data_IF_164666197941
#
_entry.id   IF_164666197941
#
_cell.length_a   1.000
_cell.length_b   1.000
_cell.length_c   1.000
_cell.angle_alpha   90.00
_cell.angle_beta   90.00
_cell.angle_gamma   90.00
#
_symmetry.space_group_name_H-M   'P 1'
#
loop_
_entity.id
_entity.type
_entity.pdbx_description
1 polymer ?
#
# COMPACT_ATOMS: atom_id res chain seq x y z
N UNK A 1 -29.73 15.42 -0.09
CA UNK A 1 -30.05 13.93 -0.81
C UNK A 1 -28.39 14.15 -1.49
N UNK A 2 -27.28 13.00 -1.41
CA UNK A 2 -25.96 13.18 -1.29
C UNK A 2 -26.47 12.42 -2.90
N UNK A 3 -26.00 12.95 -4.09
CA UNK A 3 -26.52 12.91 -5.29
C UNK A 3 -25.24 11.61 -6.00
N UNK A 4 -24.55 11.00 -4.94
CA UNK A 4 -23.39 9.92 -5.32
C UNK A 4 -24.06 8.75 -6.28
N UNK A 5 -23.25 8.89 -7.48
CA UNK A 5 -23.69 7.65 -8.61
C UNK A 5 -24.02 6.01 -7.77
N UNK A 6 -24.58 5.64 -7.97
CA UNK A 6 -24.78 4.47 -7.55
C UNK A 6 -23.91 3.44 -8.13
N UNK A 7 -22.84 2.23 -7.40
CA UNK A 7 -22.28 1.31 -7.19
C UNK A 7 -22.72 0.63 -8.93
N UNK A 8 -22.11 -0.52 -9.77
CA UNK A 8 -22.25 -1.65 -10.08
C UNK A 8 -22.21 -2.46 -9.27
N UNK A 9 -23.25 -3.41 -9.00
CA UNK A 9 -23.42 -4.67 -8.82
C UNK A 9 -23.95 -5.97 -9.00
N UNK A 10 -24.16 -7.07 -8.38
CA UNK A 10 -25.06 -8.13 -8.85
C UNK A 10 -25.67 -8.63 -7.56
N UNK A 11 -26.47 -9.84 -7.44
CA UNK A 11 -27.33 -10.15 -6.54
C UNK A 11 -27.20 -11.92 -6.88
N UNK A 12 -26.69 -12.73 -6.49
CA UNK A 12 -27.34 -14.35 -6.43
C UNK A 12 -27.81 -14.89 -5.25
N UNK A 13 -28.90 -15.70 -5.41
CA UNK A 13 -28.93 -16.27 -4.54
C UNK A 13 -30.71 -16.16 -4.47
N UNK A 14 -31.14 -16.88 -3.23
CA UNK A 14 -33.48 -16.36 -2.98
C UNK A 14 -33.42 -14.69 -3.02
N UNK A 15 -34.74 -14.17 -3.32
CA UNK A 15 -34.87 -12.92 -2.94
C UNK A 15 -35.18 -12.76 -1.89
N UNK A 16 -35.22 -13.57 -1.03
CA UNK A 16 -35.87 -13.32 0.59
C UNK A 16 -34.73 -13.77 1.52
N UNK A 17 -34.15 -13.77 0.94
CA UNK A 17 -32.96 -14.38 1.60
C UNK A 17 -32.16 -12.80 2.17
N UNK A 18 -31.78 -13.16 3.90
CA UNK A 18 -30.99 -12.20 4.07
C UNK A 18 -29.74 -11.82 3.21
N UNK A 19 -29.56 -10.20 3.51
CA UNK A 19 -28.62 -9.83 2.50
C UNK A 19 -27.30 -10.15 3.04
N UNK A 20 -26.16 -10.33 2.00
CA UNK A 20 -25.11 -10.95 2.70
C UNK A 20 -23.83 -9.89 1.57
N UNK A 21 -23.54 -9.05 2.07
CA UNK A 21 -22.45 -8.38 1.17
C UNK A 21 -20.77 -8.56 0.79
N UNK A 22 -20.58 -8.42 -0.14
CA UNK A 22 -18.84 -9.17 -0.32
C UNK A 22 -18.13 -8.09 -0.87
N UNK A 23 -17.36 -7.29 -0.36
CA UNK A 23 -16.73 -5.92 -0.77
C UNK A 23 -15.26 -6.54 -1.06
N UNK A 24 -14.91 -6.14 -2.15
CA UNK A 24 -13.82 -6.44 -2.63
C UNK A 24 -12.37 -6.03 -2.64
N UNK A 25 -10.98 -5.96 -2.95
CA UNK A 25 -9.82 -5.54 -2.76
C UNK A 25 -9.56 -4.75 -3.80
N UNK A 26 -8.63 -3.46 -3.43
CA UNK A 26 -7.92 -2.31 -4.12
C UNK A 26 -7.30 -3.52 -5.28
N UNK A 27 -7.84 -3.08 -6.59
CA UNK A 27 -7.08 -3.32 -8.02
C UNK A 27 -7.87 -4.68 -8.35
N UNK A 28 -9.00 -5.47 -7.37
CA UNK A 28 -9.84 -6.79 -8.01
C UNK A 28 -11.27 -6.37 -8.45
N UNK A 29 -11.77 -7.11 -8.94
CA UNK A 29 -13.62 -7.02 -8.88
C UNK A 29 -14.01 -7.96 -7.76
N UNK A 30 -15.41 -7.88 -8.14
CA UNK A 30 -16.11 -8.72 -7.79
C UNK A 30 -15.93 -10.62 -7.75
N UNK A 31 -15.35 -10.50 -8.93
CA UNK A 31 -15.04 -12.01 -9.88
C UNK A 31 -13.75 -12.50 -8.32
N UNK A 32 -13.53 -11.94 -7.45
CA UNK A 32 -12.36 -12.60 -6.44
C UNK A 32 -13.71 -13.47 -5.88
N UNK A 33 -14.58 -13.24 -5.32
CA UNK A 33 -15.46 -14.17 -4.70
C UNK A 33 -16.45 -15.23 -5.16
N UNK A 34 -16.35 -15.68 -6.61
CA UNK A 34 -16.98 -16.66 -7.46
C UNK A 34 -16.91 -17.58 -7.00
N UNK A 35 -15.75 -18.13 -6.34
CA UNK A 35 -15.89 -19.55 -5.34
C UNK A 35 -16.48 -19.64 -4.12
N UNK A 36 -16.71 -18.40 -3.29
CA UNK A 36 -17.98 -18.56 -2.76
C UNK A 36 -19.49 -18.65 -2.88
N UNK A 37 -19.84 -18.06 -3.95
CA UNK A 37 -20.74 -17.68 -4.35
C UNK A 37 -22.06 -18.47 -4.23
N UNK A 38 -21.84 -20.01 -4.74
CA UNK A 38 -22.36 -21.39 -4.90
C UNK A 38 -22.72 -21.64 -3.47
N UNK A 39 -21.86 -21.78 -2.47
CA UNK A 39 -22.39 -22.00 -0.93
C UNK A 39 -23.07 -20.92 -0.28
N UNK A 40 -22.24 -19.86 -0.31
CA UNK A 40 -23.37 -18.77 -0.05
C UNK A 40 -24.87 -18.36 -0.02
N UNK A 41 -24.58 -18.22 -1.56
CA UNK A 41 -26.39 -18.35 -2.19
C UNK A 41 -27.17 -19.13 -1.52
N UNK A 42 -27.00 -20.45 -1.50
CA UNK A 42 -27.88 -21.53 -0.38
C UNK A 42 -28.59 -20.78 0.78
N UNK A 43 -28.21 -19.81 1.47
CA UNK A 43 -28.67 -18.90 2.44
C UNK A 43 -28.56 -17.70 2.39
N UNK A 44 -28.16 -16.99 1.87
CA UNK A 44 -27.69 -15.61 1.99
C UNK A 44 -28.77 -14.79 0.25
N UNK A 45 -28.72 -13.83 0.58
CA UNK A 45 -28.94 -12.96 -1.04
C UNK A 45 -27.79 -12.17 -1.34
N UNK A 46 -26.72 -12.94 -2.00
CA UNK A 46 -25.25 -12.19 -1.98
C UNK A 46 -25.29 -11.32 -2.28
N UNK A 47 -25.19 -9.65 -2.04
CA UNK A 47 -24.72 -8.82 -2.96
C UNK A 47 -22.61 -8.36 -2.77
N UNK A 48 -22.45 -8.21 -4.08
CA UNK A 48 -21.13 -8.11 -5.06
C UNK A 48 -21.36 -7.16 -5.40
N UNK A 49 -20.34 -6.02 -5.58
CA UNK A 49 -19.79 -5.02 -6.27
C UNK A 49 -18.77 -4.52 -6.24
N UNK A 50 -18.49 -3.95 -7.73
CA UNK A 50 -16.84 -3.32 -7.49
C UNK A 50 -16.96 -1.82 -7.33
N UNK A 51 -15.56 -1.29 -6.89
CA UNK A 51 -15.11 -0.51 -6.46
C UNK A 51 -15.30 0.90 -7.60
N UNK A 52 -15.40 1.83 -7.05
CA UNK A 52 -15.29 3.41 -8.40
C UNK A 52 -14.08 3.06 -9.25
N UNK A 53 -14.37 2.62 -10.92
CA UNK A 53 -13.46 2.59 -11.37
C UNK A 53 -12.64 1.06 -11.60
N UNK A 54 -12.98 0.24 -10.90
CA UNK A 54 -12.76 -1.17 -11.13
C UNK A 54 -14.00 -2.04 -11.90
N UNK A 55 -13.43 -3.14 -12.74
CA UNK A 55 -13.55 -3.74 -13.04
C UNK A 55 -15.15 -2.89 -14.06
N UNK A 56 -16.54 -2.89 -14.20
CA UNK A 56 -16.88 -2.65 -14.77
C UNK A 56 -17.58 -1.34 -14.50
N UNK A 57 -17.00 -0.80 -13.32
CA UNK A 57 -17.92 0.64 -12.69
C UNK A 57 -17.41 1.72 -13.00
N UNK A 58 -18.10 2.70 -13.04
CA UNK A 58 -18.21 3.82 -13.37
C UNK A 58 -16.82 4.69 -12.87
N UNK A 59 -15.97 5.29 -13.13
CA UNK A 59 -14.98 5.80 -12.79
C UNK A 59 -15.63 7.13 -12.04
N UNK A 60 -15.44 7.11 -10.46
CA UNK A 60 -15.89 8.39 -9.62
C UNK A 60 -14.56 7.88 -8.55
N UNK A 61 -13.89 8.57 -8.76
CA UNK A 61 -12.40 8.52 -7.52
C UNK A 61 -13.15 8.95 -6.09
N UNK A 62 -12.66 8.18 -5.25
CA UNK A 62 -13.46 8.54 -3.36
C UNK A 62 -12.24 8.67 -2.70
N UNK A 63 -12.10 10.09 -2.08
CA UNK A 63 -10.79 10.74 -2.00
C UNK A 63 -10.27 10.13 -0.09
N UNK A 64 -11.49 9.31 0.80
CA UNK A 64 -11.65 8.41 1.33
C UNK A 64 -12.25 7.29 1.74
N UNK A 65 -12.59 6.31 2.73
CA UNK A 65 -13.19 5.21 2.65
C UNK A 65 -14.38 5.51 3.24
N UNK A 66 -14.71 6.59 3.95
CA UNK A 66 -16.04 7.18 4.18
C UNK A 66 -16.99 7.51 2.82
N UNK A 67 -16.18 7.93 1.69
CA UNK A 67 -16.42 7.91 0.63
C UNK A 67 -17.37 6.86 -0.11
N UNK A 68 -16.79 5.62 -0.04
CA UNK A 68 -17.04 4.33 -0.33
C UNK A 68 -17.99 3.76 0.33
N UNK A 69 -17.86 4.22 1.67
CA UNK A 69 -18.92 3.65 2.82
C UNK A 69 -20.60 4.11 2.34
N UNK A 70 -20.36 5.70 2.31
CA UNK A 70 -21.47 6.25 1.95
C UNK A 70 -22.12 6.28 0.70
N UNK A 71 -21.31 5.96 -0.27
CA UNK A 71 -21.87 5.29 -1.61
C UNK A 71 -22.62 4.05 -1.28
N UNK A 72 -22.01 3.18 -0.98
CA UNK A 72 -22.26 1.70 -1.14
C UNK A 72 -23.66 2.18 0.20
N UNK A 73 -24.08 2.76 1.11
CA UNK A 73 -25.11 3.02 1.83
C UNK A 73 -26.27 3.40 0.47
N UNK A 74 -26.05 4.13 -0.26
CA UNK A 74 -26.56 5.02 -1.31
C UNK A 74 -27.46 3.90 -1.72
N UNK A 75 -26.30 3.22 -2.55
CA UNK A 75 -26.47 1.74 -3.48
C UNK A 75 -27.99 0.80 -2.75
N UNK A 76 -27.42 0.58 -1.16
CA UNK A 76 -28.38 -0.32 -0.68
C UNK A 76 -29.86 0.16 -0.13
N UNK A 77 -29.44 1.59 0.02
CA UNK A 77 -30.55 2.56 0.84
C UNK A 77 -31.74 2.49 -0.64
N UNK A 78 -31.54 2.23 -1.62
CA UNK A 78 -31.96 2.42 -3.19
C UNK A 78 -32.70 0.88 -3.54
N UNK A 79 -32.04 0.10 -3.13
CA UNK A 79 -32.50 -1.52 -3.18
C UNK A 79 -33.34 -1.57 -1.93
N UNK A 80 -33.75 -1.02 -1.17
CA UNK A 80 -34.08 -1.14 -0.11
C UNK A 80 -33.87 -2.12 0.80
N UNK A 81 -32.34 -2.16 1.43
CA UNK A 81 -31.51 -3.12 1.87
C UNK A 81 -31.56 -2.44 3.43
N UNK A 82 -32.06 -2.50 4.27
CA UNK A 82 -32.17 -1.76 5.83
C UNK A 82 -31.14 -2.88 6.76
N UNK A 83 -30.32 -4.04 6.46
CA UNK A 83 -29.74 -4.97 7.38
C UNK A 83 -29.23 -5.74 6.55
N UNK A 84 -27.89 -5.95 6.89
CA UNK A 84 -27.51 -7.00 6.47
C UNK A 84 -25.96 -7.71 6.86
N UNK A 85 -25.30 -8.56 6.13
CA UNK A 85 -24.07 -9.20 6.80
C UNK A 85 -23.11 -8.44 6.22
N UNK A 86 -21.75 -8.12 6.79
CA UNK A 86 -20.89 -8.12 5.45
C UNK A 86 -19.49 -8.78 5.69
N UNK A 87 -18.93 -8.88 4.63
CA UNK A 87 -17.42 -9.78 4.37
C UNK A 87 -16.51 -8.85 3.74
N UNK A 88 -15.58 -7.89 4.08
CA UNK A 88 -14.66 -7.12 3.30
C UNK A 88 -13.34 -7.70 2.84
N UNK A 89 -12.61 -7.69 1.93
CA UNK A 89 -11.31 -8.15 1.75
C UNK A 89 -10.21 -6.83 1.65
N UNK A 90 -9.19 -6.73 2.36
CA UNK A 90 -8.10 -5.46 2.21
C UNK A 90 -9.22 -4.10 2.24
N UNK A 91 -9.34 -3.56 1.62
CA UNK A 91 -9.89 -2.23 0.97
C UNK A 91 -11.84 -2.06 1.25
N UNK A 92 -11.71 -3.52 0.87
CA UNK A 92 -13.26 -4.00 1.55
C UNK A 92 -13.51 -3.94 2.93
N UNK A 93 -12.45 -4.43 3.63
CA UNK A 93 -12.18 -4.31 4.73
C UNK A 93 -12.39 -3.13 5.96
N UNK A 94 -11.16 -2.59 5.07
CA UNK A 94 -11.83 -1.22 5.51
C UNK A 94 -13.21 -0.23 5.66
N UNK A 95 -13.54 -0.64 4.38
CA UNK A 95 -14.99 0.17 4.11
C UNK A 95 -15.85 -0.93 5.62
N UNK A 96 -16.08 -2.08 5.17
CA UNK A 96 -16.76 -2.86 6.44
C UNK A 96 -16.56 -1.93 7.76
N UNK A 97 -15.43 -1.97 8.52
CA UNK A 97 -14.67 -1.06 9.37
C UNK A 97 -15.77 0.24 9.74
N UNK A 98 -15.14 0.97 8.27
CA UNK A 98 -16.39 2.22 8.31
C UNK A 98 -17.55 2.20 8.82
N UNK A 99 -18.38 1.65 7.93
CA UNK A 99 -19.67 1.01 8.09
C UNK A 99 -20.37 0.40 9.25
N UNK A 100 -19.40 -0.41 10.32
CA UNK A 100 -20.10 -0.89 11.31
C UNK A 100 -19.48 0.22 12.41
N UNK A 101 -18.46 1.48 12.38
CA UNK A 101 -18.29 2.55 13.44
C UNK A 101 -19.31 3.29 13.12
N UNK A 102 -19.96 3.65 11.83
CA UNK A 102 -20.78 4.86 11.87
C UNK A 102 -22.02 4.20 11.75
N UNK A 103 -22.53 2.82 11.26
CA UNK A 103 -23.95 2.35 11.30
C UNK A 103 -24.24 1.25 11.59
N UNK A 104 -23.99 0.87 13.23
CA UNK A 104 -24.05 -0.32 13.67
C UNK A 104 -25.54 -1.06 13.53
N UNK A 105 -26.47 -0.33 13.50
CA UNK A 105 -27.76 -0.67 13.49
C UNK A 105 -27.99 -1.37 11.80
N UNK A 106 -26.76 -0.91 11.09
CA UNK A 106 -26.99 -1.54 9.45
C UNK A 106 -26.55 -3.06 9.24
N UNK A 107 -25.33 -3.34 9.88
CA UNK A 107 -24.52 -4.37 10.30
C UNK A 107 -24.82 -5.56 11.14
N UNK A 108 -25.21 -6.41 10.41
CA UNK A 108 -26.23 -7.76 11.26
C UNK A 108 -24.45 -8.63 12.08
N UNK A 109 -23.62 -9.03 11.55
CA UNK A 109 -22.22 -9.63 11.24
C UNK A 109 -21.29 -9.05 10.30
N UNK A 110 -19.88 -8.80 10.83
CA UNK A 110 -18.80 -9.02 9.99
C UNK A 110 -17.59 -9.58 10.18
N UNK A 111 -17.02 -9.87 8.69
CA UNK A 111 -15.90 -10.67 8.86
C UNK A 111 -14.89 -9.42 7.86
N UNK A 112 -13.90 -9.23 8.50
CA UNK A 112 -12.69 -8.94 7.94
C UNK A 112 -11.70 -10.00 7.28
N UNK A 113 -11.24 -10.02 5.88
CA UNK A 113 -10.61 -10.49 5.25
C UNK A 113 -9.31 -9.76 5.05
N UNK A 114 -8.17 -10.17 5.09
CA UNK A 114 -7.17 -9.52 4.97
C UNK A 114 -7.00 -8.22 5.01
N UNK A 115 -7.55 -7.67 6.27
CA UNK A 115 -7.89 -6.47 6.70
C UNK A 115 -6.07 -6.18 7.86
N UNK A 116 -7.13 -4.90 7.82
CA UNK A 116 -5.77 -3.60 8.93
C UNK A 116 -6.76 -2.79 9.27
N UNK A 117 -7.05 -2.22 10.70
CA UNK A 117 -7.21 -1.28 10.96
C UNK A 117 -6.58 0.41 10.56
N UNK A 118 -4.86 0.16 10.28
CA UNK A 118 -4.39 0.52 9.69
C UNK A 118 -3.34 -0.30 8.02
N UNK A 119 -3.42 0.66 6.97
CA UNK A 119 -3.02 0.25 6.13
C UNK A 119 -1.00 0.83 5.97
N UNK A 120 -0.43 0.15 5.86
CA UNK A 120 0.63 0.78 6.03
C UNK A 120 1.77 1.68 6.37
N UNK A 121 2.32 2.51 5.64
CA UNK A 121 2.28 3.80 5.97
C UNK A 121 1.70 4.67 4.81
N UNK A 122 1.79 5.83 5.44
CA UNK A 122 0.75 7.07 4.83
C UNK A 122 1.77 7.42 3.01
N UNK A 123 3.37 7.20 2.93
CA UNK A 123 4.03 7.21 2.36
C UNK A 123 3.85 6.40 1.04
N UNK A 124 3.95 4.59 1.83
CA UNK A 124 3.90 3.95 0.90
C UNK A 124 2.96 3.63 -0.23
N UNK A 125 1.65 4.10 0.16
CA UNK A 125 0.43 4.34 -0.53
C UNK A 125 0.45 5.53 -1.45
N UNK A 126 1.02 6.91 -1.05
CA UNK A 126 1.50 7.72 -1.72
C UNK A 126 2.37 7.76 -3.24
N UNK A 127 3.11 6.73 -2.54
CA UNK A 127 4.56 6.16 -3.74
C UNK A 127 3.96 5.38 -4.67
N UNK A 128 2.38 4.65 -4.42
CA UNK A 128 2.17 3.69 -5.32
C UNK A 128 1.25 4.46 -6.37
N UNK A 129 0.61 5.84 -5.43
CA UNK A 129 -0.21 6.67 -6.30
C UNK A 129 0.97 7.20 -7.14
N UNK A 130 1.67 7.96 -6.84
CA UNK A 130 3.01 8.54 -8.04
C UNK A 130 3.35 7.73 -9.54
N UNK A 131 3.81 6.35 -8.67
CA UNK A 131 3.98 5.36 -9.91
C UNK A 131 3.06 5.27 -10.58
N UNK A 132 1.63 5.56 -10.40
CA UNK A 132 0.42 5.31 -11.24
C UNK A 132 0.62 5.96 -12.12
N UNK A 133 0.09 7.22 -11.44
CA UNK A 133 -0.01 8.61 -12.17
C UNK A 133 1.20 8.56 -13.28
N UNK A 134 2.71 8.44 -13.03
CA UNK A 134 3.55 8.59 -14.15
C UNK A 134 3.95 7.00 -15.20
N UNK A 135 2.98 6.01 -14.77
CA UNK A 135 3.75 4.78 -15.75
C UNK A 135 2.12 4.36 -15.69
N UNK A 136 0.75 4.66 -15.26
CA UNK A 136 0.11 3.77 -15.89
C UNK A 136 -0.35 2.71 -14.54
N UNK A 137 -1.15 1.70 -14.69
CA UNK A 137 -1.19 0.67 -13.75
C UNK A 137 -0.60 -0.52 -14.03
N UNK A 138 0.22 -0.77 -15.10
CA UNK A 138 1.00 -1.67 -15.75
C UNK A 138 1.94 -2.26 -14.70
N UNK A 139 2.63 -1.29 -13.90
CA UNK A 139 4.26 -2.00 -12.81
C UNK A 139 3.37 -2.26 -12.03
N UNK A 140 2.29 -2.15 -11.47
CA UNK A 140 1.66 -2.09 -10.39
C UNK A 140 1.25 -3.89 -10.45
N UNK A 141 0.60 -3.50 -11.28
CA UNK A 141 -0.54 -5.10 -12.34
C UNK A 141 0.71 -6.73 -11.93
N UNK A 142 1.96 -5.63 -12.54
CA UNK A 142 2.67 -6.95 -12.81
C UNK A 142 3.58 -7.34 -11.49
N UNK A 143 3.32 -6.49 -10.54
CA UNK A 143 3.87 -7.15 -9.26
C UNK A 143 2.76 -7.17 -8.50
N UNK A 144 1.21 -6.89 -7.99
CA UNK A 144 0.23 -7.58 -7.81
C UNK A 144 0.12 -9.07 -7.21
N UNK A 145 0.18 -9.89 -7.93
CA UNK A 145 0.42 -11.59 -7.73
C UNK A 145 1.50 -11.93 -6.88
N UNK A 146 2.77 -11.51 -6.74
CA UNK A 146 3.87 -11.60 -5.70
C UNK A 146 3.11 -11.18 -4.11
N UNK A 147 2.42 -10.15 -3.83
CA UNK A 147 2.05 -10.14 -3.01
C UNK A 147 0.84 -10.93 -2.29
N UNK A 148 -0.02 -10.93 -3.27
CA UNK A 148 -1.47 -11.94 -3.09
C UNK A 148 -1.31 -13.04 -3.34
N UNK A 149 -0.53 -14.17 -3.59
CA UNK A 149 -0.15 -15.54 -3.55
C UNK A 149 1.04 -15.73 -2.93
N UNK A 150 0.75 -17.14 -2.47
CA UNK A 150 1.78 -17.95 -2.12
C UNK A 150 2.85 -18.13 -3.57
N UNK A 151 4.14 -18.21 -3.38
CA UNK A 151 5.14 -18.61 -4.22
C UNK A 151 4.38 -19.80 -4.80
N UNK A 152 3.99 -21.22 -4.30
CA UNK A 152 3.57 -22.26 -4.83
C UNK A 152 2.00 -22.18 -5.54
N UNK A 153 1.41 -21.45 -4.69
CA UNK A 153 -0.01 -20.90 -5.64
C UNK A 153 0.36 -20.46 -7.18
N UNK A 154 1.46 -19.52 -7.15
CA UNK A 154 1.74 -18.68 -7.85
C UNK A 154 2.11 -19.63 -9.24
N UNK A 155 2.95 -20.26 -8.76
CA UNK A 155 3.62 -21.16 -10.12
C UNK A 155 3.02 -22.46 -10.64
N UNK A 156 1.51 -23.29 -9.60
CA UNK A 156 0.61 -24.02 -10.13
C UNK A 156 -0.79 -23.35 -10.39
N UNK A 157 -0.76 -22.25 -10.80
CA UNK A 157 -1.88 -21.62 -11.39
C UNK A 157 -1.87 -20.29 -12.00
N UNK A 158 -0.85 -20.61 -13.43
CA UNK A 158 -0.33 -19.49 -13.69
C UNK A 158 -1.50 -18.38 -14.37
N UNK A 159 -2.57 -19.17 -14.56
CA UNK A 159 -3.97 -18.63 -15.31
C UNK A 159 -4.98 -17.77 -14.37
N UNK A 160 -4.61 -18.30 -13.18
CA UNK A 160 -5.03 -16.96 -12.25
C UNK A 160 -4.32 -15.77 -11.66
N UNK A 161 -3.58 -16.45 -12.00
CA UNK A 161 -1.96 -14.66 -11.29
C UNK A 161 -1.96 -14.11 -12.68
N UNK A 162 -2.25 -14.26 -13.87
CA UNK A 162 -2.64 -13.59 -15.01
C UNK A 162 -4.20 -13.00 -15.25
N UNK A 163 -5.13 -13.66 -14.61
CA UNK A 163 -6.08 -12.64 -14.56
C UNK A 163 -6.58 -12.29 -13.20
N UNK A 164 -5.35 -11.95 -12.49
CA UNK A 164 -5.28 -11.12 -11.24
C UNK A 164 -4.76 -9.97 -11.87
N UNK A 165 -3.38 -9.91 -12.79
CA UNK A 165 -2.90 -9.24 -13.02
C UNK A 165 -3.90 -8.25 -14.26
N UNK A 166 -4.82 -9.05 -14.67
CA UNK A 166 -5.38 -8.13 -16.00
C UNK A 166 -6.56 -7.18 -14.99
N UNK A 167 -7.16 -8.09 -14.32
CA UNK A 167 -7.71 -7.27 -12.87
C UNK A 167 -7.51 -5.95 -12.90
N UNK A 168 -6.35 -5.81 -12.75
CA UNK A 168 -5.46 -4.37 -11.86
C UNK A 168 -5.38 -3.52 -13.31
N UNK A 169 -4.51 -3.97 -13.76
CA UNK A 169 -4.47 -3.58 -15.46
C UNK A 169 -5.63 -2.87 -16.35
N UNK A 170 -7.03 -3.61 -15.86
CA UNK A 170 -8.29 -2.60 -15.88
C UNK A 170 -8.94 -1.66 -15.60
N UNK A 171 -8.39 -1.57 -14.00
CA UNK A 171 -8.61 -0.55 -12.77
C UNK A 171 -8.33 1.22 -13.91
N UNK A 172 -9.47 1.64 -13.90
CA UNK A 172 -9.43 3.47 -13.91
C UNK A 172 -8.03 3.82 -12.95
N UNK A 173 -6.89 4.41 -13.72
CA UNK A 173 -5.48 5.08 -13.24
C UNK A 173 -5.67 6.22 -11.79
N UNK A 174 -7.10 6.89 -11.78
CA UNK A 174 -7.43 8.10 -11.46
C UNK A 174 -8.11 7.12 -9.92
N UNK A 175 -9.13 6.96 -10.28
CA UNK A 175 -9.55 5.89 -8.72
C UNK A 175 -9.14 4.89 -8.60
N UNK A 176 -8.13 4.20 -8.52
CA UNK A 176 -7.02 3.15 -8.38
C UNK A 176 -5.69 4.30 -7.33
N UNK A 177 -5.42 6.04 -7.38
CA UNK A 177 -4.64 6.66 -6.79
C UNK A 177 -5.87 7.23 -5.94
N UNK A 178 -6.61 7.15 -6.11
CA UNK A 178 -7.97 8.09 -4.79
C UNK A 178 -8.18 6.83 -3.69
N UNK A 179 -8.26 5.47 -4.18
CA UNK A 179 -8.51 4.45 -3.24
C UNK A 179 -6.81 4.04 -2.64
N UNK A 180 -5.90 4.57 -3.22
CA UNK A 180 -4.74 4.47 -2.08
C UNK A 180 -4.34 5.99 -1.31
N UNK A 181 -4.70 7.39 -1.69
CA UNK A 181 -4.77 8.17 -0.68
C UNK A 181 -5.81 7.63 0.51
N UNK A 182 -7.30 7.61 0.05
CA UNK A 182 -7.83 6.72 1.09
C UNK A 182 -7.35 5.47 2.06
N UNK A 183 -6.32 4.94 1.51
CA UNK A 183 -6.33 3.88 2.34
C UNK A 183 -4.68 4.39 3.20
N UNK A 184 -4.03 5.62 2.82
CA UNK A 184 -3.01 6.61 3.33
C UNK A 184 -3.77 6.91 4.56
N UNK A 185 -5.03 7.92 4.43
CA UNK A 185 -5.52 8.62 5.72
C UNK A 185 -6.65 7.84 7.00
N UNK A 186 -6.47 6.26 6.50
CA UNK A 186 -7.43 5.12 7.13
C UNK A 186 -6.49 4.74 8.36
N UNK A 187 -6.88 5.05 9.38
CA UNK A 187 -6.49 4.67 11.06
C UNK A 187 -7.65 4.38 11.71
N UNK A 188 -8.00 3.55 12.06
CA UNK A 188 -9.22 3.16 13.14
C UNK A 188 -8.64 2.83 14.54
N UNK A 189 -7.46 2.13 14.82
CA UNK A 189 -6.92 1.92 15.37
C UNK A 189 -8.06 2.22 17.51
N UNK A 190 -8.22 3.45 17.21
CA UNK A 190 -8.39 3.99 18.64
C UNK A 190 -10.05 3.87 18.83
N UNK A 191 -10.79 3.67 17.47
CA UNK A 191 -12.35 3.48 17.58
C UNK A 191 -12.71 1.62 17.80
N UNK A 192 -12.01 0.44 17.45
CA UNK A 192 -12.15 -0.59 17.38
C UNK A 192 -13.31 -1.00 18.86
N UNK A 193 -12.79 -0.71 20.27
CA UNK A 193 -13.79 -0.83 20.69
C UNK A 193 -14.97 -0.80 20.94
N UNK A 194 -15.42 0.36 19.93
CA UNK A 194 -16.68 0.60 19.61
C UNK A 194 -17.48 -0.46 18.90
N UNK A 195 -17.03 -1.56 17.80
CA UNK A 195 -17.37 -2.20 17.43
C UNK A 195 -17.80 -3.37 17.98
N UNK A 196 -19.39 -3.42 17.93
CA UNK A 196 -19.94 -4.43 19.06
C UNK A 196 -20.61 -5.24 18.10
N UNK A 197 -20.54 -5.86 16.56
CA UNK A 197 -21.40 -6.84 16.38
C UNK A 197 -20.26 -7.96 16.11
N UNK A 198 -21.15 -9.39 15.88
CA UNK A 198 -19.78 -10.06 16.12
C UNK A 198 -19.72 -10.06 14.93
N UNK A 199 -17.47 -10.16 14.99
CA UNK A 199 -17.03 -10.28 13.99
C UNK A 199 -15.67 -11.47 13.96
N UNK A 200 -15.39 -11.64 12.52
CA UNK A 200 -14.39 -12.73 12.40
C UNK A 200 -13.71 -12.07 11.51
N UNK A 201 -12.37 -12.34 12.05
CA UNK A 201 -11.14 -12.16 11.08
C UNK A 201 -10.24 -13.06 10.59
N UNK A 202 -10.39 -12.94 9.48
CA UNK A 202 -10.20 -13.98 8.92
C UNK A 202 -8.59 -13.70 7.25
N UNK A 203 -7.22 -14.34 7.86
CA UNK A 203 -6.17 -14.05 7.29
C UNK A 203 -5.14 -15.24 6.65
N UNK A 204 -4.60 -15.18 5.80
CA UNK A 204 -3.61 -15.72 5.20
C UNK A 204 -2.18 -16.32 6.28
N UNK A 205 -1.86 -17.00 6.38
CA UNK A 205 -0.81 -17.42 7.37
C UNK A 205 0.73 -16.85 6.63
N UNK A 206 0.63 -16.44 5.34
CA UNK A 206 1.93 -16.34 4.92
C UNK A 206 1.59 -14.68 4.39
N UNK A 207 0.69 -13.64 4.07
CA UNK A 207 0.25 -12.55 3.92
C UNK A 207 1.24 -11.86 4.34
N UNK A 208 1.95 -10.95 3.45
CA UNK A 208 2.58 -9.52 3.94
C UNK A 208 2.40 -8.22 3.76
N UNK A 209 1.21 -8.39 3.43
CA UNK A 209 0.46 -6.92 3.13
C UNK A 209 -0.16 -6.55 4.29
N UNK A 210 -0.99 -7.56 4.97
CA UNK A 210 -1.73 -7.51 6.17
C UNK A 210 -2.34 -8.78 6.86
N UNK A 211 -0.65 -8.89 7.55
CA UNK A 211 -0.83 -10.64 8.17
C UNK A 211 -0.88 -10.33 9.21
N UNK A 212 -0.53 -12.11 10.02
CA UNK A 212 -1.23 -12.07 11.00
C UNK A 212 -0.90 -11.12 12.06
N UNK A 213 -0.21 -10.12 12.27
CA UNK A 213 0.08 -9.12 13.06
C UNK A 213 -0.89 -8.22 13.37
N UNK A 214 -1.60 -7.59 11.97
CA UNK A 214 -2.47 -6.43 11.69
C UNK A 214 -3.76 -7.28 12.46
N UNK A 215 -4.32 -8.57 12.13
CA UNK A 215 -5.38 -9.52 12.06
C UNK A 215 -5.49 -9.79 13.76
N UNK A 216 -4.09 -9.78 14.49
CA UNK A 216 -3.98 -10.04 16.20
C UNK A 216 -4.14 -8.31 16.49
N UNK A 217 -4.24 -7.45 15.68
CA UNK A 217 -4.31 -6.21 16.39
C UNK A 217 -6.05 -6.02 16.11
N UNK A 218 -6.88 -6.43 15.23
CA UNK A 218 -8.06 -6.48 15.05
C UNK A 218 -8.76 -6.58 16.01
N UNK A 219 -8.44 -7.94 16.64
CA UNK A 219 -9.17 -9.47 17.46
C UNK A 219 -8.84 -8.59 18.87
N UNK A 220 -7.59 -7.90 19.42
CA UNK A 220 -7.50 -7.17 20.32
C UNK A 220 -7.98 -6.10 20.65
N UNK A 221 -8.51 -5.42 19.54
CA UNK A 221 -9.18 -4.08 19.35
C UNK A 221 -10.66 -4.42 19.62
N UNK A 222 -11.10 -5.57 19.19
CA UNK A 222 -12.86 -5.75 18.20
C UNK A 222 -13.29 -6.39 19.95
N UNK A 223 -14.16 -6.47 20.62
CA UNK A 223 -14.72 -7.33 21.55
C UNK A 223 -15.55 -8.51 20.90
N UNK A 224 -15.12 -9.99 21.44
CA UNK A 224 -15.39 -10.80 21.03
C UNK A 224 -14.97 -11.43 19.31
N UNK A 225 -14.17 -10.38 19.25
CA UNK A 225 -13.42 -11.04 17.70
C UNK A 225 -12.85 -12.06 17.78
N UNK A 226 -13.35 -13.21 16.62
CA UNK A 226 -12.81 -14.42 16.28
C UNK A 226 -11.88 -14.01 15.49
N UNK A 227 -10.52 -15.31 15.71
CA UNK A 227 -9.32 -15.34 14.58
C UNK A 227 -9.38 -16.61 13.91
N UNK A 228 -9.58 -16.26 12.73
CA UNK A 228 -8.65 -17.37 11.71
C UNK A 228 -7.87 -17.59 10.93
N UNK A 229 -6.64 -18.40 10.88
CA UNK A 229 -5.50 -18.17 10.22
C UNK A 229 -6.18 -19.09 9.13
N UNK A 230 -5.59 -18.93 7.64
CA UNK A 230 -6.04 -19.87 6.44
C UNK A 230 -4.08 -20.56 6.34
N UNK A 231 -3.63 -21.74 6.92
CA UNK A 231 -2.40 -22.04 6.39
C UNK A 231 -2.33 -22.11 4.97
N UNK A 232 -0.59 -21.41 4.35
CA UNK A 232 -0.57 -21.66 3.00
C UNK A 232 -1.33 -20.65 1.93
N UNK A 233 -1.77 -19.71 2.93
CA UNK A 233 -2.44 -18.68 1.79
C UNK A 233 -1.60 -17.52 2.07
N UNK A 234 -1.70 -16.79 0.84
CA UNK A 234 -1.08 -14.92 1.23
C UNK A 234 -2.74 -14.08 1.47
N UNK A 235 -2.08 -12.73 0.39
CA UNK A 235 -3.46 -12.18 0.45
C UNK A 235 -4.34 -12.41 0.33
N UNK A 236 -4.87 -12.72 -1.42
CA UNK A 236 -6.01 -12.98 -1.80
C UNK A 236 -6.58 -14.56 -1.14
N UNK A 237 -6.69 -14.57 -0.21
CA UNK A 237 -6.83 -15.96 0.60
C UNK A 237 -8.57 -16.48 0.06
N UNK A 238 -9.68 -15.63 -0.41
CA UNK A 238 -10.47 -16.15 -0.70
C UNK A 238 -10.49 -16.80 -2.19
N UNK A 239 -9.21 -16.63 -3.00
CA UNK A 239 -9.44 -16.69 -4.33
C UNK A 239 -8.23 -18.52 -4.48
N UNK A 240 -7.24 -18.07 -3.77
CA UNK A 240 -5.55 -18.98 -3.58
C UNK A 240 -6.79 -20.75 -2.78
N UNK A 241 -7.18 -20.11 -1.26
CA UNK A 241 -7.88 -20.82 -0.37
C UNK A 241 -9.35 -21.36 -0.02
N UNK A 242 -10.29 -21.38 -1.50
CA UNK A 242 -11.42 -20.57 -1.61
C UNK A 242 -12.46 -21.34 -0.70
N UNK A 243 -12.01 -22.94 -0.62
CA UNK A 243 -13.53 -23.86 0.18
C UNK A 243 -13.04 -23.60 1.68
N UNK A 244 -11.68 -22.83 2.20
CA UNK A 244 -11.49 -22.83 3.73
C UNK A 244 -12.06 -21.44 4.12
N UNK A 245 -11.92 -20.45 3.47
CA UNK A 245 -12.77 -19.67 3.31
C UNK A 245 -14.68 -19.34 3.51
N UNK A 246 -14.67 -20.22 2.83
CA UNK A 246 -16.05 -20.07 2.22
C UNK A 246 -16.39 -20.83 3.63
N UNK A 247 -15.99 -22.32 3.95
CA UNK A 247 -16.89 -22.94 4.93
C UNK A 247 -16.33 -22.07 6.64
N UNK A 248 -15.42 -21.21 6.53
CA UNK A 248 -15.80 -20.22 7.74
C UNK A 248 -16.52 -19.13 7.40
N UNK A 249 -16.70 -18.28 6.43
CA UNK A 249 -17.72 -17.29 6.19
C UNK A 249 -19.04 -18.19 6.75
N UNK A 250 -19.37 -19.19 5.94
CA UNK A 250 -20.81 -20.37 6.56
C UNK A 250 -21.14 -20.24 7.73
N UNK A 251 -20.02 -20.82 8.41
CA UNK A 251 -19.99 -20.84 9.64
C UNK A 251 -20.12 -19.69 10.44
N UNK A 252 -19.71 -18.36 10.25
CA UNK A 252 -19.70 -17.26 10.84
C UNK A 252 -20.88 -16.60 11.09
N UNK A 253 -21.49 -16.44 9.49
CA UNK A 253 -23.02 -15.96 8.85
C UNK A 253 -24.18 -16.99 10.03
N UNK A 254 -23.99 -17.77 9.77
CA UNK A 254 -25.38 -19.27 10.17
C UNK A 254 -25.31 -19.04 11.64
N UNK A 255 -24.20 -18.42 12.21
CA UNK A 255 -24.02 -18.72 14.29
C UNK A 255 -24.14 -17.38 15.01
N UNK A 256 -23.46 -16.31 13.78
CA UNK A 256 -23.14 -14.76 14.51
C UNK A 256 -24.23 -14.12 14.19
N UNK A 257 -25.15 -14.38 12.90
CA UNK A 257 -26.09 -13.54 12.81
C UNK A 257 -27.32 -12.48 13.80
N UNK A 258 -27.00 -11.15 14.11
CA UNK A 258 -27.94 -10.53 14.85
C UNK A 258 -28.89 -10.12 14.32
N UNK A 259 -30.12 -10.75 14.70
CA UNK A 259 -31.57 -10.58 14.13
C UNK A 259 -31.72 -9.23 14.33
N UNK A 260 -32.64 -7.99 13.50
CA UNK A 260 -32.91 -6.88 13.72
C UNK A 260 -33.83 -6.84 15.01
N UNK A 261 -34.50 -8.10 15.45
CA UNK A 261 -35.13 -7.60 16.91
C UNK A 261 -34.73 -9.60 17.72
N UNK A 262 -34.22 -9.21 19.37
CA UNK A 262 -34.28 -9.90 20.14
C UNK A 262 -35.61 -10.42 20.48
N UNK A 263 -36.05 -11.64 20.21
CA UNK A 263 -37.51 -11.93 20.32
C UNK A 263 -38.01 -12.61 22.59
N UNK A 264 -36.09 -12.89 22.82
CA UNK A 264 -36.40 -13.38 24.21
C UNK A 264 -36.36 -12.59 25.04
N UNK A 265 -35.80 -10.94 24.51
CA UNK A 265 -35.67 -9.83 25.63
C UNK A 265 -36.96 -8.58 25.24
N UNK A 266 -37.37 -8.63 24.27
CA UNK A 266 -38.63 -7.74 23.68
C UNK A 266 -37.44 -6.11 23.61
N UNK A 267 -36.13 -6.35 23.86
CA UNK A 267 -35.30 -5.23 23.16
C UNK A 267 -35.31 -5.01 21.62
N UNK A 268 -35.46 -3.50 20.85
CA UNK A 268 -35.01 -2.80 20.23
C UNK A 268 -32.79 -3.15 20.10
N UNK A 269 -32.25 -3.44 19.41
CA UNK A 269 -31.13 -3.46 19.79
C UNK A 269 -30.54 -2.14 19.60
N UNK A 270 -30.72 -1.51 21.27
CA UNK A 270 -30.41 -0.04 21.03
C UNK A 270 -28.57 -0.23 21.55
N UNK A 271 -27.67 0.00 21.00
CA UNK A 271 -26.50 0.38 21.28
C UNK A 271 -26.51 0.53 22.60
N UNK A 272 -25.07 0.04 23.54
CA UNK A 272 -25.14 0.59 24.74
C UNK A 272 -24.61 2.04 24.95
N UNK A 273 -25.20 2.63 25.35
CA UNK A 273 -24.24 4.47 25.92
C UNK A 273 -22.81 4.19 26.08
N UNK A 274 -22.01 4.97 25.44
CA UNK A 274 -20.68 5.15 25.82
C UNK A 274 -19.96 4.88 26.96
N UNK A 275 -19.51 3.88 27.65
CA UNK A 275 -18.82 4.38 28.67
C UNK A 275 -18.13 5.62 28.99
N UNK A 276 -18.36 6.84 29.84
CA UNK A 276 -17.12 7.98 29.44
C UNK A 276 -16.10 7.83 29.72
N UNK A 277 -14.73 7.72 29.05
CA UNK A 277 -13.25 7.66 29.95
C UNK A 277 -13.14 8.86 30.34
N UNK A 278 -12.70 9.07 31.24
CA UNK A 278 -11.68 9.53 32.33
C UNK A 278 -10.88 10.09 31.90
N UNK A 279 -11.08 10.98 31.22
CA UNK A 279 -9.90 12.37 30.57
C UNK A 279 -8.75 12.61 31.36
N UNK A 280 -7.64 11.68 31.03
CA UNK A 280 -6.21 12.23 31.63
C UNK A 280 -5.75 13.37 31.21
N UNK A 281 -5.42 14.46 31.76
CA UNK A 281 -5.29 15.73 31.55
C UNK A 281 -4.10 15.78 30.81
N UNK A 282 -4.43 16.64 29.02
CA UNK A 282 -3.73 16.87 28.02
C UNK A 282 -2.32 17.02 28.60
N UNK A 283 -1.06 16.46 28.14
CA UNK A 283 0.55 16.52 27.69
C UNK A 283 0.22 18.16 26.87
N UNK A 284 1.13 18.90 27.53
CA UNK A 284 1.45 20.39 26.57
C UNK A 284 2.48 19.84 25.78
N UNK A 285 1.76 20.39 24.26
CA UNK A 285 2.59 20.18 23.22
C UNK A 285 3.41 21.11 23.34
N UNK A 286 5.07 20.63 23.38
CA UNK A 286 6.15 21.71 23.03
C UNK A 286 5.84 22.24 21.67
N UNK A 287 6.38 23.12 21.87
CA UNK A 287 6.19 23.61 19.98
C UNK A 287 7.07 23.55 19.59
N UNK A 288 6.32 22.56 17.93
CA UNK A 288 6.89 22.51 16.85
C UNK A 288 7.67 23.53 15.96
N UNK A 289 9.04 22.96 15.81
CA UNK A 289 9.85 24.43 15.61
C UNK A 289 9.17 24.70 13.90
N UNK A 290 9.10 25.86 13.92
CA UNK A 290 9.00 26.88 12.71
C UNK A 290 9.83 26.59 11.74
N UNK A 291 8.61 26.16 10.26
CA UNK A 291 9.55 25.43 9.02
C UNK A 291 10.04 26.73 8.96
N UNK A 292 11.17 27.01 8.34
CA UNK A 292 11.88 28.10 7.92
C UNK A 292 11.52 28.07 6.70
N UNK A 293 10.82 29.73 6.20
CA UNK A 293 10.38 29.73 4.80
C UNK A 293 12.02 28.87 3.73
N UNK A 294 11.06 28.59 2.46
CA UNK A 294 12.37 27.80 1.58
C UNK A 294 13.09 29.39 0.70
N UNK A 295 13.97 29.42 0.51
CA UNK A 295 14.40 30.49 -0.30
C UNK A 295 13.81 30.59 -1.99
N UNK A 296 13.62 31.59 -2.19
CA UNK A 296 12.69 31.99 -3.43
C UNK A 296 13.15 31.05 -4.58
N UNK A 297 12.52 30.55 -5.24
CA UNK A 297 12.76 29.58 -6.23
C UNK A 297 13.31 30.56 -7.40
N UNK A 298 14.65 30.04 -8.07
CA UNK A 298 14.98 30.98 -8.95
C UNK A 298 14.12 30.88 -10.46
N UNK A 299 14.66 32.28 -11.11
CA UNK A 299 13.82 32.07 -12.14
C UNK A 299 13.82 31.09 -13.57
N UNK A 300 12.53 30.63 -13.48
CA UNK A 300 12.68 29.39 -14.84
C UNK A 300 13.25 30.27 -16.20
N UNK A 301 14.19 29.56 -16.33
CA UNK A 301 14.81 30.28 -17.71
C UNK A 301 14.09 29.64 -19.00
N UNK A 302 13.49 30.49 -19.84
CA UNK A 302 13.50 30.16 -21.22
C UNK A 302 14.20 29.84 -22.35
N UNK A 303 14.60 28.45 -22.55
CA UNK A 303 15.58 28.19 -23.77
C UNK A 303 16.56 27.92 -22.61
N UNK A 304 16.36 26.40 -22.11
CA UNK A 304 17.87 25.86 -21.10
C UNK A 304 18.89 24.88 -22.40
N UNK A 305 20.01 25.20 -22.65
CA UNK A 305 20.85 24.51 -23.65
C UNK A 305 21.03 23.41 -22.93
N UNK A 306 21.21 22.44 -23.78
CA UNK A 306 21.36 21.00 -23.92
C UNK A 306 21.89 20.73 -22.49
N UNK A 307 20.92 20.08 -22.05
CA UNK A 307 21.41 19.51 -20.06
C UNK A 307 22.42 18.58 -20.61
N UNK A 308 22.59 17.82 -21.28
CA UNK A 308 23.71 16.99 -21.62
C UNK A 308 25.31 17.84 -21.57
N UNK A 309 25.64 19.00 -21.82
CA UNK A 309 26.48 19.63 -21.61
C UNK A 309 27.04 19.83 -20.20
N UNK A 310 26.24 20.58 -19.48
CA UNK A 310 26.14 20.44 -18.22
C UNK A 310 26.23 19.00 -17.47
N UNK A 311 25.49 18.29 -18.06
CA UNK A 311 25.48 17.06 -17.31
C UNK A 311 26.83 16.14 -17.49
N UNK A 312 27.74 16.03 -18.62
CA UNK A 312 28.61 15.80 -19.07
C UNK A 312 30.31 16.24 -17.81
N UNK A 313 30.09 17.93 -17.49
CA UNK A 313 30.42 18.44 -16.96
C UNK A 313 30.46 17.84 -15.19
N UNK A 314 29.16 17.94 -14.73
CA UNK A 314 29.17 17.24 -13.48
C UNK A 314 29.25 15.78 -12.95
N UNK A 315 28.91 15.18 -14.06
CA UNK A 315 29.28 13.81 -14.03
C UNK A 315 30.64 13.35 -14.33
N UNK A 316 31.72 14.07 -14.59
CA UNK A 316 33.33 14.34 -14.64
C UNK A 316 33.22 14.54 -13.13
N UNK A 317 33.09 15.84 -12.64
CA UNK A 317 33.39 16.08 -11.01
C UNK A 317 33.10 15.27 -10.64
N UNK A 318 31.58 14.37 -10.35
CA UNK A 318 31.46 13.46 -9.46
C UNK A 318 32.20 12.00 -9.46
N UNK A 319 32.52 11.48 -11.35
CA UNK A 319 32.65 10.32 -11.09
C UNK A 319 34.27 10.21 -11.17
N UNK A 320 35.06 11.17 -12.20
CA UNK A 320 36.00 11.27 -12.42
C UNK A 320 36.14 11.06 -13.60
N UNK A 321 37.25 11.62 -14.54
CA UNK A 321 37.61 12.14 -15.86
C UNK A 321 37.66 10.98 -16.35
N UNK A 322 39.26 10.07 -15.28
CA UNK A 322 38.97 8.18 -16.27
C UNK A 322 38.23 7.57 -16.13
N UNK A 323 36.69 7.17 -15.40
CA UNK A 323 35.89 7.01 -15.23
C UNK A 323 35.09 6.99 -16.20
N UNK A 324 34.78 8.39 -16.54
CA UNK A 324 33.88 9.16 -17.47
C UNK A 324 34.42 8.82 -18.99
N UNK A 325 35.46 8.83 -19.29
CA UNK A 325 36.26 8.64 -20.54
C UNK A 325 36.46 7.08 -20.99
N UNK A 326 36.31 6.36 -20.09
CA UNK A 326 36.42 4.97 -20.26
C UNK A 326 35.16 4.33 -20.59
N UNK A 327 33.99 5.20 -19.74
CA UNK A 327 32.37 4.81 -20.05
C UNK A 327 32.15 5.12 -21.35
N UNK A 328 32.34 6.29 -21.65
CA UNK A 328 31.98 7.08 -23.17
C UNK A 328 32.78 5.71 -24.39
N UNK A 329 34.24 5.64 -24.30
CA UNK A 329 35.35 4.91 -25.37
C UNK A 329 34.13 3.56 -25.07
N UNK A 330 33.92 2.53 -24.52
CA UNK A 330 33.27 1.56 -24.57
C UNK A 330 31.67 1.80 -25.10
N UNK A 331 30.85 2.98 -24.92
CA UNK A 331 29.73 2.90 -25.90
C UNK A 331 29.92 2.87 -27.11
N UNK A 332 28.72 1.59 -27.76
CA UNK A 332 28.76 1.17 -28.98
C UNK A 332 27.31 1.70 -29.50
N UNK A 333 26.48 1.02 -30.10
CA UNK A 333 25.13 0.95 -30.71
C UNK A 333 24.28 0.68 -29.86
N UNK A 334 24.59 -0.11 -29.10
CA UNK A 334 24.01 -0.92 -27.96
C UNK A 334 23.66 0.21 -27.04
N UNK A 335 24.39 0.55 -26.61
CA UNK A 335 25.16 1.22 -24.91
C UNK A 335 24.26 2.94 -24.98
N UNK A 336 25.18 3.38 -26.56
CA UNK A 336 25.12 4.64 -26.37
C UNK A 336 23.89 6.29 -25.59
N UNK A 337 23.17 5.59 -26.53
CA UNK A 337 21.99 6.16 -25.97
C UNK A 337 21.36 6.31 -24.74
N UNK A 338 21.56 5.10 -24.00
CA UNK A 338 21.71 5.07 -22.76
C UNK A 338 22.72 5.66 -22.07
N UNK A 339 23.46 6.06 -22.81
CA UNK A 339 25.31 6.76 -22.21
C UNK A 339 24.55 8.61 -21.89
N UNK A 340 24.16 8.65 -23.15
CA UNK A 340 23.68 9.91 -23.17
C UNK A 340 22.17 10.35 -22.47
N UNK A 341 21.57 9.26 -22.33
CA UNK A 341 20.22 9.68 -21.67
C UNK A 341 21.00 9.33 -19.58
N UNK A 342 21.72 8.78 -19.77
CA UNK A 342 22.07 9.23 -17.99
C UNK A 342 22.61 10.21 -17.80
N UNK A 343 24.01 10.40 -18.90
CA UNK A 343 24.75 11.63 -18.62
C UNK A 343 23.73 13.47 -18.76
N UNK A 344 23.03 13.22 -19.73
CA UNK A 344 21.57 14.41 -19.65
C UNK A 344 20.72 14.47 -18.35
N UNK A 345 20.07 13.24 -17.89
CA UNK A 345 18.72 13.06 -16.87
C UNK A 345 19.95 13.11 -15.68
N UNK A 346 20.77 12.48 -15.19
CA UNK A 346 21.08 12.02 -14.13
C UNK A 346 22.17 12.89 -13.52
N UNK A 347 22.53 13.67 -14.43
CA UNK A 347 24.06 14.47 -13.95
C UNK A 347 23.69 15.93 -14.73
N UNK A 348 22.93 16.05 -15.70
CA UNK A 348 22.38 17.33 -15.96
C UNK A 348 21.46 17.87 -15.73
N UNK A 349 20.32 17.04 -14.97
CA UNK A 349 19.05 17.43 -14.89
C UNK A 349 18.84 17.30 -12.95
N UNK A 350 19.91 16.18 -12.61
CA UNK A 350 19.28 16.35 -10.68
C UNK A 350 20.28 16.31 -10.56
N UNK A 351 21.71 15.78 -10.28
CA UNK A 351 23.14 16.44 -9.74
C UNK A 351 23.38 18.03 -10.04
N UNK A 352 23.33 18.33 -10.87
CA UNK A 352 23.55 20.05 -11.00
C UNK A 352 21.95 21.30 -10.59
N UNK A 353 21.17 20.42 -9.84
CA UNK A 353 19.96 21.11 -9.87
C UNK A 353 19.54 21.75 -8.69
N UNK A 354 19.85 23.42 -8.27
CA UNK A 354 19.93 23.67 -7.09
C UNK A 354 18.45 23.03 -5.84
N UNK A 355 18.97 23.23 -4.88
CA UNK A 355 17.89 22.71 -3.47
C UNK A 355 19.28 21.79 -3.28
N UNK A 356 19.57 20.63 -3.24
CA UNK A 356 20.79 20.16 -2.36
C UNK A 356 22.29 20.25 -3.16
N UNK A 357 23.24 20.59 -1.94
CA UNK A 357 25.18 20.16 -2.25
C UNK A 357 24.89 18.87 -2.52
N UNK A 358 26.16 18.95 -3.40
CA UNK A 358 26.49 17.34 -3.57
C UNK A 358 27.02 16.62 -2.53
N UNK A 359 27.23 17.12 -1.19
CA UNK A 359 27.57 16.17 -0.24
C UNK A 359 26.70 16.03 0.26
N UNK A 360 25.21 16.26 0.71
CA UNK A 360 23.74 15.64 0.85
C UNK A 360 23.79 14.67 -0.61
N UNK A 361 23.63 15.11 -1.56
CA UNK A 361 23.30 14.41 -2.56
C UNK A 361 24.21 12.85 -2.61
N UNK A 362 25.23 12.97 -2.13
CA UNK A 362 26.58 11.72 -2.03
C UNK A 362 26.01 10.95 -0.89
N UNK A 363 25.11 11.21 0.19
CA UNK A 363 24.81 10.46 1.60
C UNK A 363 23.73 10.01 1.12
N UNK A 364 22.72 10.47 0.22
CA UNK A 364 21.53 9.90 -0.06
C UNK A 364 21.72 9.06 -1.00
N UNK A 365 22.90 9.19 -2.22
CA UNK A 365 22.97 7.83 -3.00
C UNK A 365 23.82 6.91 -2.46
N UNK A 366 24.64 6.93 -1.68
CA UNK A 366 25.24 6.21 -0.82
C UNK A 366 24.01 5.29 -0.05
N UNK A 367 23.36 5.90 0.60
CA UNK A 367 22.29 4.96 1.43
C UNK A 367 21.19 4.20 0.16
N UNK A 368 21.07 4.84 -1.07
CA UNK A 368 20.17 3.98 -1.93
C UNK A 368 20.69 3.16 -2.21
N UNK A 369 22.12 3.09 -2.35
CA UNK A 369 23.16 1.67 -2.95
C UNK A 369 23.23 1.06 -2.03
N UNK A 370 22.95 1.20 -1.01
CA UNK A 370 23.46 0.41 0.45
C UNK A 370 21.77 -0.37 0.24
N UNK A 371 20.39 0.23 0.66
CA UNK A 371 19.37 -0.27 0.56
C UNK A 371 19.20 -1.03 -0.52
N UNK A 372 19.33 -0.79 -2.02
CA UNK A 372 19.43 -1.62 -3.33
C UNK A 372 20.58 -2.81 -3.40
N UNK A 373 21.10 -3.30 -2.21
CA UNK A 373 22.32 -4.19 -2.62
C UNK A 373 23.17 -3.66 -3.72
N UNK A 374 23.77 -2.44 -4.48
CA UNK A 374 24.59 -1.81 -5.52
C UNK A 374 25.56 -2.28 -5.00
N UNK A 375 26.36 -2.72 -4.67
CA UNK A 375 27.65 -2.76 -4.10
C UNK A 375 28.93 -2.13 -5.24
N UNK A 376 28.96 -2.81 -6.51
CA UNK A 376 29.55 -2.43 -7.83
C UNK A 376 29.60 -0.83 -7.75
N UNK A 377 28.57 -0.29 -7.53
CA UNK A 377 28.52 0.95 -7.76
C UNK A 377 28.23 2.02 -6.71
N UNK A 378 28.69 1.43 -5.47
CA UNK A 378 28.56 2.00 -4.32
C UNK A 378 30.09 2.33 -3.85
N UNK A 379 31.14 1.66 -4.65
CA UNK A 379 32.75 1.50 -4.88
C UNK A 379 32.82 2.84 -5.06
N UNK A 380 32.48 3.09 -6.90
CA UNK A 380 32.19 4.42 -7.13
C UNK A 380 31.78 5.39 -6.88
N UNK A 381 30.93 5.02 -5.94
CA UNK A 381 29.36 6.79 -5.41
C UNK A 381 31.08 6.96 -3.87
N UNK A 382 31.27 6.08 -3.22
CA UNK A 382 32.34 6.33 -2.35
C UNK A 382 33.64 6.99 -2.62
N UNK A 383 34.35 7.08 -3.80
CA UNK A 383 35.47 7.55 -4.26
C UNK A 383 34.61 9.37 -4.90
N UNK A 384 33.68 9.04 -4.93
CA UNK A 384 32.84 10.42 -5.20
C UNK A 384 32.26 11.03 -4.30
N UNK A 385 31.88 10.47 -3.28
CA UNK A 385 31.56 11.29 -2.02
C UNK A 385 32.56 12.08 -1.62
N UNK A 386 33.94 11.64 -1.47
CA UNK A 386 34.97 11.91 -0.91
C UNK A 386 35.36 13.16 -1.70
N UNK A 387 35.58 12.56 -3.20
CA UNK A 387 35.56 13.77 -3.68
C UNK A 387 34.70 15.35 -4.38
N UNK A 388 33.20 14.91 -3.52
CA UNK A 388 32.29 15.89 -3.25
C UNK A 388 32.25 16.19 -1.80
N UNK A 389 33.30 16.31 -1.34
CA UNK A 389 34.24 16.52 0.10
C UNK A 389 33.21 15.99 1.46
N UNK A 390 33.09 14.57 1.51
CA UNK A 390 32.70 13.93 2.53
C UNK A 390 33.81 13.27 3.10
N UNK A 391 33.78 13.33 4.22
CA UNK A 391 35.09 12.69 5.23
C UNK A 391 34.68 11.32 5.16
N UNK A 392 36.10 10.22 5.54
CA UNK A 392 35.66 9.22 5.59
C UNK A 392 35.19 8.60 6.90
N UNK A 393 35.05 9.96 7.96
CA UNK A 393 33.53 9.99 9.42
C UNK A 393 32.90 9.87 9.17
N UNK A 394 32.11 10.82 8.32
CA UNK A 394 30.87 11.35 7.53
C UNK A 394 30.66 10.14 6.69
N UNK A 395 30.84 9.38 5.96
CA UNK A 395 30.68 8.53 5.23
C UNK A 395 30.11 6.94 5.78
N UNK A 396 31.30 6.90 7.22
CA UNK A 396 30.80 5.70 8.37
C UNK A 396 29.38 6.22 9.33
N UNK A 397 29.58 7.53 9.54
CA UNK A 397 27.90 8.08 9.82
C UNK A 397 26.59 7.18 8.92
N UNK A 398 27.13 7.65 7.84
CA UNK A 398 26.13 7.38 6.86
C UNK A 398 25.54 5.96 6.89
N UNK A 399 26.60 5.10 7.03
CA UNK A 399 26.61 3.17 6.15
C UNK A 399 26.47 2.69 8.22
N UNK A 400 26.51 3.85 9.10
CA UNK A 400 25.95 3.19 10.03
C UNK A 400 24.25 3.57 10.40
N UNK A 401 23.96 4.65 10.09
CA UNK A 401 22.43 5.33 10.19
C UNK A 401 21.77 4.16 8.63
N UNK A 402 22.47 3.20 7.72
CA UNK A 402 21.99 2.74 6.55
C UNK A 402 21.39 1.46 7.54
N UNK A 403 22.39 0.85 8.49
CA UNK A 403 22.19 -0.52 8.88
C UNK A 403 20.72 -0.29 9.61
N UNK A 404 20.36 0.67 10.33
CA UNK A 404 19.00 1.03 11.02
C UNK A 404 17.88 0.55 10.34
N UNK A 405 18.17 1.01 9.15
CA UNK A 405 17.05 0.92 8.07
C UNK A 405 16.93 0.02 6.54
N UNK A 406 18.54 -0.20 6.48
CA UNK A 406 18.84 -1.75 4.96
C UNK A 406 18.99 -2.57 6.15
N UNK A 407 19.71 -2.82 7.47
CA UNK A 407 19.66 -4.10 7.90
C UNK A 407 21.23 -4.28 7.97
N UNK A 408 21.65 -5.02 9.04
CA UNK A 408 23.09 -5.50 9.56
C UNK A 408 23.77 -5.83 8.49
N UNK A 409 23.39 -6.73 7.80
CA UNK A 409 23.89 -7.11 6.72
C UNK A 409 24.24 -6.64 5.64
N UNK A 410 23.14 -5.90 4.67
CA UNK A 410 23.32 -4.61 3.81
C UNK A 410 24.84 -3.93 4.13
N UNK A 411 24.39 -3.39 5.42
CA UNK A 411 25.96 -2.30 5.69
C UNK A 411 26.73 -3.42 6.18
N UNK A 412 26.85 -4.44 6.52
CA UNK A 412 28.30 -4.99 6.78
C UNK A 412 29.51 -4.79 4.83
N UNK A 413 28.29 -5.72 4.11
CA UNK A 413 28.74 -5.53 2.91
C UNK A 413 29.53 -4.02 2.67
N UNK A 414 28.47 -3.24 2.72
CA UNK A 414 29.12 -1.52 2.00
C UNK A 414 29.79 -1.04 3.16
N UNK A 415 30.02 -1.73 4.21
CA UNK A 415 31.31 -1.31 4.99
C UNK A 415 32.94 -1.70 4.56
N UNK A 416 32.63 -3.00 3.90
CA UNK A 416 33.85 -3.53 3.48
C UNK A 416 33.96 -3.09 2.31
N UNK A 417 32.98 -2.57 1.23
CA UNK A 417 33.43 -1.82 -0.15
C UNK A 417 34.36 0.01 0.23
N UNK A 418 33.06 0.29 1.44
CA UNK A 418 34.05 2.00 1.71
C UNK A 418 35.06 2.01 2.16
N UNK A 419 35.55 0.70 3.03
CA UNK A 419 36.71 0.80 3.97
C UNK A 419 37.73 0.34 2.74
N UNK A 420 37.65 -0.42 1.83
CA UNK A 420 38.59 -0.47 0.41
C UNK A 420 38.74 0.71 -0.55
N UNK A 421 37.58 0.99 -0.61
CA UNK A 421 37.94 2.50 -1.72
C UNK A 421 38.50 3.67 -0.29
N UNK A 422 38.13 3.91 0.87
CA UNK A 422 38.48 5.16 1.60
C UNK A 422 40.42 4.45 1.65
N UNK A 423 40.84 2.96 1.99
CA UNK A 423 41.89 3.22 2.00
C UNK A 423 43.03 3.28 0.67
N UNK A 424 42.12 2.99 -0.76
CA UNK A 424 43.06 3.20 -1.75
C UNK A 424 42.91 4.21 -2.04
N UNK A 425 42.07 5.66 -1.42
CA UNK A 425 41.40 7.27 -1.74
C UNK A 425 42.62 8.02 -0.91
N UNK A 426 43.22 7.19 0.27
CA UNK A 426 43.80 8.15 1.88
C UNK A 426 44.97 7.44 1.93
N UNK A 427 45.49 6.47 0.93
CA UNK A 427 46.97 5.86 1.67
C UNK A 427 47.78 6.63 0.54
N UNK A 428 48.87 7.55 0.91
CA UNK A 428 50.03 7.92 0.02
C UNK A 428 50.16 6.53 -1.16
N UNK A 429 50.33 7.66 -2.36
CA UNK A 429 51.08 5.74 -3.60
C UNK A 429 52.47 6.72 -3.08
N UNK A 430 53.32 5.62 -3.04
CA UNK A 430 54.79 5.79 -3.08
C UNK A 430 55.70 5.96 -4.43
#
# INVERSE_FOLDING_TARGET
>A
MNNSPALQYRFDGPEDAPVLILGPSLGTTWHMFDRQVPELAKQWRVFRFDLPGHGGSPAHPAGAVSDLADRLLATLDALGVQRFGYAGCALGGAVGLELVLRHPERVASLALIAASPRFGTADEFRQRGVVVRTNGLDPIARTSPERWFTGGFAATQPAITEWAVQMVRTTDPGCYIAACEALAAFDVRSELARIGVPTLVLVGSDDQVTGPAEARTLVAGIPDARLAVVPGASHLVPVEQPAAVTDLLVRHFSTAWQPPYDQSTGQMAIVAPPVRPVLAAPQQAAPIAEIAPPPPAPPQVMGRPDPYDAGIKVRREVLGDAHVDRALAQADEFSGDFQEFITRYAWGEIWDRPGLDRRSRSCVTLTALVAGGHLEELAFHTRAALRNGLTPVEIKEVLLQAAVYCGVPAANSAFKVAQQVIREETTPTE
#
